data_IF_592577566540
#
_entry.id   IF_592577566540
#
_cell.length_a   1.000
_cell.length_b   1.000
_cell.length_c   1.000
_cell.angle_alpha   90.00
_cell.angle_beta   90.00
_cell.angle_gamma   90.00
#
_symmetry.space_group_name_H-M   'P 1'
#
loop_
_entity.id
_entity.type
_entity.pdbx_description
1 polymer ?
#
# COMPACT_ATOMS: atom_id res chain seq x y z
N UNK A 1 2.62 -3.54 7.94
CA UNK A 1 2.52 -2.19 7.41
C UNK A 1 3.61 -2.01 6.79
N UNK A 2 3.59 -1.77 5.47
CA UNK A 2 4.51 -1.09 4.19
C UNK A 2 5.01 0.49 3.79
N UNK A 3 5.59 0.70 3.54
CA UNK A 3 5.54 2.29 2.69
C UNK A 3 4.89 1.57 0.87
N UNK A 4 3.99 2.95 0.88
CA UNK A 4 3.34 2.55 -0.43
C UNK A 4 4.29 3.11 -1.88
N UNK A 5 5.57 3.25 -1.51
CA UNK A 5 6.51 3.41 -2.47
C UNK A 5 7.26 2.51 -2.96
N UNK A 6 6.93 1.44 -2.39
CA UNK A 6 7.57 -0.07 -2.52
C UNK A 6 7.01 -1.08 -3.49
N UNK A 7 6.93 -1.01 -4.49
CA UNK A 7 5.91 -1.70 -5.69
C UNK A 7 6.07 -3.03 -5.18
N UNK A 8 7.34 -3.81 -5.04
CA UNK A 8 7.61 -5.06 -4.56
C UNK A 8 7.25 -5.60 -3.47
N UNK A 9 6.59 -4.65 -2.51
CA UNK A 9 6.31 -5.00 -1.08
C UNK A 9 4.80 -4.68 -1.33
N UNK A 10 4.03 -3.77 -1.81
CA UNK A 10 2.47 -3.59 -2.26
C UNK A 10 2.16 -5.30 -2.89
N UNK A 11 3.15 -5.48 -4.00
CA UNK A 11 2.72 -6.72 -4.88
C UNK A 11 2.66 -8.01 -4.06
N UNK A 12 4.11 -8.30 -3.08
CA UNK A 12 3.73 -9.51 -1.68
C UNK A 12 2.82 -8.98 -0.83
N UNK A 13 2.26 -8.21 -0.59
CA UNK A 13 1.20 -7.90 0.04
C UNK A 13 -0.25 -8.72 0.03
N UNK A 14 -0.42 -8.52 -1.25
CA UNK A 14 -1.43 -9.08 -2.25
C UNK A 14 -1.52 -11.28 -1.50
N UNK A 15 -0.69 -11.57 -0.78
CA UNK A 15 0.23 -12.93 -0.81
C UNK A 15 0.12 -13.15 0.50
N UNK A 16 0.46 -12.47 1.49
CA UNK A 16 0.25 -12.57 2.97
C UNK A 16 -0.83 -12.72 3.33
N UNK A 17 -0.89 -13.98 4.43
CA UNK A 17 -1.76 -14.28 5.19
C UNK A 17 -1.95 -13.55 6.60
N UNK A 18 -2.27 -11.78 6.19
CA UNK A 18 -2.85 -10.77 7.08
C UNK A 18 -4.01 -10.43 7.61
N UNK A 19 -4.64 -10.35 8.30
CA UNK A 19 -6.31 -9.61 8.34
C UNK A 19 -6.30 -7.90 7.98
N UNK A 20 -5.36 -7.32 8.18
CA UNK A 20 -4.77 -5.94 7.40
C UNK A 20 -4.10 -5.64 6.94
N UNK A 21 -4.05 -4.56 6.23
CA UNK A 21 -2.97 -3.91 4.90
C UNK A 21 -2.33 -2.88 5.33
N UNK A 22 -1.67 -1.99 6.21
CA UNK A 22 -1.27 -0.52 5.99
C UNK A 22 -0.47 -0.12 5.10
N UNK A 23 -1.32 0.53 4.23
CA UNK A 23 -0.01 0.92 3.06
C UNK A 23 0.42 2.45 3.16
N UNK A 24 1.26 3.19 3.71
CA UNK A 24 2.40 4.04 4.15
C UNK A 24 2.59 5.14 3.52
N UNK A 25 2.04 6.40 3.37
CA UNK A 25 2.23 7.75 2.81
C UNK A 25 2.71 8.73 3.72
N UNK A 26 3.17 8.30 4.82
CA UNK A 26 3.78 9.22 5.86
C UNK A 26 5.19 8.91 6.20
N UNK A 27 5.48 8.49 7.48
CA UNK A 27 6.93 8.80 7.93
C UNK A 27 7.94 7.42 7.05
N UNK A 28 7.35 6.73 6.30
CA UNK A 28 8.00 5.65 5.52
C UNK A 28 8.44 6.18 4.02
N UNK A 29 8.11 6.88 3.82
CA UNK A 29 7.98 8.07 2.49
C UNK A 29 8.28 9.06 2.76
N UNK A 30 9.58 8.74 1.61
CA UNK A 30 10.54 10.21 1.80
C UNK A 30 9.68 11.04 1.17
N UNK A 31 9.96 12.69 1.50
CA UNK A 31 9.27 13.99 0.75
C UNK A 31 9.06 13.74 -0.57
N UNK A 32 10.43 13.64 -1.71
CA UNK A 32 10.59 13.53 -2.82
C UNK A 32 9.14 12.41 -3.71
N UNK A 33 9.06 10.87 -2.67
CA UNK A 33 9.00 9.82 -3.10
C UNK A 33 7.17 10.03 -2.96
N UNK A 34 6.21 11.11 -2.11
CA UNK A 34 5.38 11.01 -1.98
C UNK A 34 4.08 10.88 -2.82
N UNK A 35 4.49 11.41 -4.10
CA UNK A 35 3.72 11.59 -4.98
C UNK A 35 3.58 10.47 -6.27
N UNK A 36 4.64 9.60 -6.03
CA UNK A 36 4.71 8.65 -6.94
C UNK A 36 4.26 7.52 -6.06
N UNK A 37 4.58 7.45 -4.58
CA UNK A 37 3.31 6.35 -3.85
C UNK A 37 2.11 6.95 -3.63
N UNK A 38 1.81 7.89 -3.64
CA UNK A 38 0.01 7.68 -3.91
C UNK A 38 -0.46 7.60 -5.34
N UNK A 39 0.28 7.73 -6.60
CA UNK A 39 -0.20 6.67 -7.69
C UNK A 39 -0.33 5.20 -7.33
N UNK A 40 1.00 5.01 -6.97
CA UNK A 40 0.84 3.32 -6.65
C UNK A 40 -0.14 2.58 -5.82
N UNK A 41 -0.32 3.36 -4.21
CA UNK A 41 -1.14 3.25 -4.01
C UNK A 41 -2.07 3.20 -4.23
N UNK A 42 -2.61 4.27 -4.79
CA UNK A 42 -4.31 4.45 -5.53
C UNK A 42 -4.43 3.38 -6.60
N UNK A 43 -3.59 2.98 -7.31
CA UNK A 43 -3.54 2.02 -7.93
C UNK A 43 -3.80 0.35 -7.64
N UNK A 44 -3.12 0.23 -6.29
CA UNK A 44 -3.19 -1.01 -5.63
C UNK A 44 -4.72 -1.19 -5.04
N UNK A 45 -5.26 0.05 -5.19
CA UNK A 45 -6.33 0.01 -4.46
C UNK A 45 -7.77 -0.08 -4.96
N UNK A 46 -7.27 0.53 -6.13
CA UNK A 46 -8.24 0.23 -6.96
C UNK A 46 -8.33 -1.51 -7.96
N UNK A 47 -7.05 -2.02 -8.13
CA UNK A 47 -7.13 -3.35 -8.36
C UNK A 47 -7.26 -4.18 -7.44
N UNK A 48 -7.69 -4.01 -6.10
CA UNK A 48 -8.21 -4.76 -5.47
C UNK A 48 -9.01 -3.98 -4.35
N UNK A 49 -10.19 -4.76 -5.53
CA UNK A 49 -11.61 -4.71 -4.51
C UNK A 49 -11.56 -5.22 -3.02
N UNK A 50 -11.89 -4.55 -2.14
CA UNK A 50 -12.12 -5.10 -0.56
C UNK A 50 -11.99 -6.46 -0.66
N UNK A 51 -11.38 -7.72 -0.17
CA UNK A 51 -11.69 -8.80 -0.20
C UNK A 51 -12.19 -9.12 1.46
N UNK A 52 -11.77 -10.21 1.91
CA UNK A 52 -11.92 -10.80 3.28
C UNK A 52 -10.76 -9.67 4.10
N UNK A 53 -9.91 -9.09 3.67
CA UNK A 53 -9.05 -8.21 4.26
C UNK A 53 -9.49 -6.74 4.40
N UNK A 54 -8.86 -6.43 5.30
CA UNK A 54 -8.81 -4.49 6.04
C UNK A 54 -7.96 -4.29 5.06
N UNK A 55 -8.17 -3.18 4.29
CA UNK A 55 -7.22 -2.29 3.71
C UNK A 55 -7.39 -0.46 4.01
N UNK A 56 -6.21 -0.49 5.03
CA UNK A 56 -6.20 1.15 5.35
C UNK A 56 -5.38 1.59 4.78
N UNK A 57 -5.24 3.01 4.55
CA UNK A 57 -4.17 3.94 3.76
C UNK A 57 -4.04 4.98 5.09
N UNK A 58 -2.75 5.27 5.27
CA UNK A 58 -1.99 6.01 6.08
C UNK A 58 -1.48 7.31 5.71
#
# INVERSE_FOLDING_TARGET
YMPGSNARALEKARTLAADALILDLEDAVAPSAKAAARESVSGAVRERGVGEREEIVR
#
